data_IF_026062162572
#
_entry.id   IF_026062162572
#
_cell.length_a   1.000
_cell.length_b   1.000
_cell.length_c   1.000
_cell.angle_alpha   90.00
_cell.angle_beta   90.00
_cell.angle_gamma   90.00
#
_symmetry.space_group_name_H-M   'P 1'
#
loop_
_entity.id
_entity.type
_entity.pdbx_description
1 polymer ?
#
# COMPACT_ATOMS: atom_id res chain seq x y z
N UNK A 1 25.60 40.75 20.42
CA UNK A 1 24.67 41.51 19.34
C UNK A 1 24.83 41.54 18.31
N UNK A 2 23.94 40.96 17.21
CA UNK A 2 23.53 40.79 16.23
C UNK A 2 21.98 40.12 16.06
N UNK A 3 21.19 40.86 15.39
CA UNK A 3 19.89 40.76 15.63
C UNK A 3 19.15 40.66 14.26
N UNK A 4 17.83 39.66 14.44
CA UNK A 4 16.69 40.08 13.21
C UNK A 4 16.88 38.73 12.37
N UNK A 5 15.67 37.97 12.14
CA UNK A 5 14.12 37.66 12.46
C UNK A 5 13.27 37.14 11.20
N UNK A 6 13.16 35.79 11.86
CA UNK A 6 12.02 35.48 11.36
C UNK A 6 11.03 36.09 9.60
N UNK A 7 11.19 35.43 9.07
CA UNK A 7 10.17 35.49 7.60
C UNK A 7 8.77 34.81 7.81
N UNK A 8 8.23 34.32 8.33
CA UNK A 8 6.72 33.73 8.60
C UNK A 8 5.37 34.01 7.53
N UNK A 9 5.72 33.59 6.62
CA UNK A 9 4.85 34.27 5.42
C UNK A 9 3.50 33.22 5.66
N UNK A 10 2.39 33.95 5.76
CA UNK A 10 0.96 33.74 5.98
C UNK A 10 0.47 33.33 5.09
N UNK A 11 -0.30 32.12 4.09
CA UNK A 11 -0.83 32.52 3.29
C UNK A 11 -2.39 31.46 4.11
N UNK A 12 -3.37 32.53 4.55
CA UNK A 12 -4.50 32.07 4.97
C UNK A 12 -5.31 33.47 3.95
N UNK A 13 -5.64 32.57 2.95
CA UNK A 13 -6.85 33.47 2.01
C UNK A 13 -8.23 32.94 2.20
N UNK A 14 -8.80 33.53 3.28
CA UNK A 14 -10.17 33.42 3.33
C UNK A 14 -10.74 34.15 1.92
N UNK A 15 -12.32 33.78 2.10
CA UNK A 15 -13.97 34.48 0.89
C UNK A 15 -13.71 33.38 -0.14
N UNK A 16 -14.76 32.97 -0.67
CA UNK A 16 -16.63 32.98 0.06
C UNK A 16 -17.68 32.34 -0.69
N UNK A 17 -17.98 31.62 0.28
CA UNK A 17 -19.10 31.34 -0.36
C UNK A 17 -20.40 31.59 -1.02
N UNK A 18 -21.26 31.95 -1.96
CA UNK A 18 -22.73 31.77 -1.83
C UNK A 18 -22.96 31.50 -3.25
N UNK A 19 -24.26 30.62 -2.87
CA UNK A 19 -25.38 29.82 -3.63
C UNK A 19 -26.04 30.87 -4.85
N UNK A 20 -26.51 30.62 -5.97
CA UNK A 20 -28.00 30.72 -6.57
C UNK A 20 -28.52 29.15 -7.41
N UNK A 21 -29.56 29.50 -7.58
CA UNK A 21 -30.47 28.48 -7.90
C UNK A 21 -31.13 29.02 -8.89
N UNK A 22 -31.42 27.40 -9.79
CA UNK A 22 -32.64 27.89 -10.72
C UNK A 22 -31.83 28.90 -12.24
N UNK A 23 -32.33 27.90 -13.34
CA UNK A 23 -32.63 26.53 -13.58
C UNK A 23 -33.49 26.81 -14.83
N UNK A 24 -33.29 25.68 -16.20
CA UNK A 24 -34.25 25.52 -16.99
C UNK A 24 -34.07 24.02 -17.69
N UNK A 25 -35.88 23.79 -18.11
CA UNK A 25 -35.97 22.48 -18.17
C UNK A 25 -35.49 22.05 -20.00
N UNK A 26 -35.53 21.20 -20.17
CA UNK A 26 -35.36 20.62 -21.44
C UNK A 26 -35.46 19.21 -21.46
N UNK A 27 -36.69 18.85 -22.19
CA UNK A 27 -37.48 17.72 -21.99
C UNK A 27 -36.93 17.02 -23.42
N UNK A 28 -35.74 15.94 -23.18
CA UNK A 28 -35.23 15.08 -23.88
C UNK A 28 -35.88 13.57 -23.95
N UNK A 29 -37.51 13.08 -24.24
CA UNK A 29 -38.02 11.64 -23.98
C UNK A 29 -37.50 11.34 -25.82
N UNK A 30 -36.96 10.45 -25.70
CA UNK A 30 -36.62 9.16 -26.46
C UNK A 30 -35.68 8.07 -26.15
N UNK A 31 -36.43 6.77 -25.71
CA UNK A 31 -36.03 5.38 -25.68
C UNK A 31 -34.95 5.21 -26.68
N UNK A 32 -33.29 4.48 -26.08
CA UNK A 32 -33.68 2.88 -26.57
C UNK A 32 -32.72 2.36 -25.30
N UNK A 33 -32.96 1.32 -25.01
CA UNK A 33 -32.12 0.24 -24.03
C UNK A 33 -30.87 0.05 -24.39
N UNK A 34 -29.64 0.17 -23.47
CA UNK A 34 -28.95 -1.22 -22.69
C UNK A 34 -28.62 -0.55 -21.62
N UNK A 35 -28.64 -1.92 -20.67
CA UNK A 35 -28.31 -1.83 -18.91
C UNK A 35 -26.96 -1.71 -19.04
N UNK A 36 -26.51 -0.84 -18.40
CA UNK A 36 -24.96 -1.16 -17.12
C UNK A 36 -25.59 -0.53 -15.83
N UNK A 37 -25.10 -1.27 -15.33
CA UNK A 37 -25.22 -1.30 -14.15
C UNK A 37 -24.47 -0.65 -12.84
N UNK A 38 -25.33 -0.33 -12.03
CA UNK A 38 -25.22 0.08 -10.85
C UNK A 38 -23.68 0.79 -10.51
N UNK A 39 -23.49 2.53 -10.42
CA UNK A 39 -22.51 2.71 -9.54
C UNK A 39 -22.40 2.21 -8.45
N UNK A 40 -20.97 1.54 -8.61
CA UNK A 40 -20.28 1.31 -7.29
C UNK A 40 -19.35 1.86 -7.45
N UNK A 41 -19.10 3.05 -7.03
CA UNK A 41 -17.99 3.86 -6.00
C UNK A 41 -18.09 2.81 -4.84
N UNK A 42 -17.10 2.20 -4.84
CA UNK A 42 -16.76 1.78 -3.45
C UNK A 42 -15.69 2.25 -3.27
N UNK A 43 -15.83 3.98 -2.69
CA UNK A 43 -15.02 3.91 -1.49
C UNK A 43 -14.65 3.34 -0.65
N UNK A 44 -14.04 2.34 -0.15
CA UNK A 44 -13.28 1.72 0.59
C UNK A 44 -11.97 1.42 0.42
N UNK A 45 -11.09 1.95 1.20
CA UNK A 45 -10.00 2.05 2.00
C UNK A 45 -10.84 1.97 2.63
N UNK A 46 -11.23 0.61 3.37
CA UNK A 46 -11.16 -0.20 4.82
C UNK A 46 -9.62 -0.42 5.34
N UNK A 47 -8.44 0.43 5.27
CA UNK A 47 -7.59 0.51 5.88
C UNK A 47 -8.00 -1.04 7.45
N UNK A 48 -7.84 -1.96 7.19
CA UNK A 48 -7.34 -3.09 7.96
C UNK A 48 -6.56 -2.72 8.47
N UNK A 49 -6.73 -2.31 9.88
CA UNK A 49 -5.39 -1.91 10.67
C UNK A 49 -4.62 -2.84 11.01
N UNK A 50 -3.33 -3.53 10.66
CA UNK A 50 -2.49 -4.79 11.03
C UNK A 50 -2.22 -4.96 12.16
N UNK A 51 -2.96 -6.15 12.46
CA UNK A 51 -2.82 -6.32 14.03
C UNK A 51 -1.21 -6.92 14.44
N UNK A 52 -0.63 -7.43 15.54
CA UNK A 52 0.62 -7.45 16.12
C UNK A 52 0.54 -8.80 15.17
N UNK A 53 -0.41 -9.80 15.13
CA UNK A 53 -0.48 -11.55 15.39
C UNK A 53 0.00 -11.47 13.33
N UNK A 54 -0.48 -10.57 12.97
CA UNK A 54 -0.23 -11.04 11.73
C UNK A 54 1.39 -10.39 11.00
N UNK A 55 2.00 -9.17 11.96
CA UNK A 55 3.48 -8.85 12.17
C UNK A 55 4.20 -10.14 12.53
N UNK A 56 3.50 -10.96 14.00
CA UNK A 56 4.53 -12.01 14.02
C UNK A 56 4.51 -13.28 13.36
N UNK A 57 3.27 -13.34 12.67
CA UNK A 57 3.19 -14.17 11.34
C UNK A 57 4.49 -14.41 10.68
N UNK A 58 4.41 -12.93 9.76
CA UNK A 58 5.96 -12.57 8.87
C UNK A 58 6.86 -12.52 9.84
N UNK A 59 7.69 -11.99 10.95
CA UNK A 59 8.25 -12.54 11.67
C UNK A 59 8.85 -14.49 12.06
N UNK A 60 7.71 -14.72 11.84
CA UNK A 60 7.86 -16.60 12.19
C UNK A 60 8.68 -17.00 10.83
N UNK A 61 8.12 -16.52 9.72
CA UNK A 61 8.07 -16.33 8.38
C UNK A 61 9.99 -16.00 7.80
N UNK A 62 10.18 -15.41 8.97
CA UNK A 62 11.23 -14.89 8.46
C UNK A 62 12.55 -15.32 7.50
N UNK A 63 12.72 -16.48 8.05
CA UNK A 63 13.60 -17.46 7.35
C UNK A 63 13.70 -18.06 6.13
N UNK A 64 12.50 -18.21 5.77
CA UNK A 64 11.14 -18.53 4.41
C UNK A 64 11.64 -17.21 3.62
N UNK A 65 11.29 -16.18 3.69
CA UNK A 65 11.01 -14.93 2.97
C UNK A 65 12.92 -14.56 2.58
N UNK A 66 13.80 -14.54 3.89
CA UNK A 66 15.11 -14.62 3.49
C UNK A 66 15.45 -15.51 2.70
N UNK A 67 14.91 -17.08 2.43
CA UNK A 67 15.63 -17.92 1.70
C UNK A 67 14.91 -17.64 0.36
N UNK A 68 14.44 -17.16 -0.26
CA UNK A 68 13.42 -16.75 -1.16
C UNK A 68 14.02 -15.81 -1.61
N UNK A 69 14.64 -14.61 -0.87
CA UNK A 69 15.55 -13.53 -1.28
C UNK A 69 16.92 -13.98 -1.63
N UNK A 70 17.61 -14.64 -1.23
CA UNK A 70 18.92 -15.38 -1.36
C UNK A 70 18.98 -15.90 -2.25
N UNK A 71 18.46 -17.26 -2.53
CA UNK A 71 17.98 -18.09 -3.61
C UNK A 71 17.45 -17.06 -5.10
N UNK A 72 17.18 -16.00 -5.28
CA UNK A 72 16.96 -14.95 -6.37
C UNK A 72 18.12 -14.26 -6.24
N UNK A 73 18.30 -13.77 -5.54
CA UNK A 73 19.19 -12.67 -5.96
C UNK A 73 20.75 -13.12 -4.78
N UNK A 74 22.09 -13.63 -5.08
CA UNK A 74 23.10 -14.32 -4.57
C UNK A 74 23.90 -13.54 -4.24
N UNK A 75 23.90 -11.79 -4.37
CA UNK A 75 24.59 -10.77 -4.02
C UNK A 75 24.73 -10.82 -2.54
N UNK A 76 22.82 -11.18 -1.77
CA UNK A 76 22.55 -11.00 -0.57
C UNK A 76 23.04 -11.66 0.49
N UNK A 77 23.46 -10.89 0.99
CA UNK A 77 24.28 -11.62 2.37
C UNK A 77 23.14 -11.47 3.47
N UNK A 78 22.88 -10.13 3.58
CA UNK A 78 21.81 -9.77 4.85
C UNK A 78 20.62 -8.89 4.45
N UNK A 79 19.50 -9.21 5.03
CA UNK A 79 17.91 -8.80 5.03
C UNK A 79 17.87 -7.70 6.25
N UNK A 80 17.59 -6.95 6.11
CA UNK A 80 16.96 -5.75 7.62
C UNK A 80 14.87 -5.49 6.91
N UNK A 81 14.29 -6.21 7.57
CA UNK A 81 12.94 -5.34 7.40
C UNK A 81 12.39 -4.34 8.36
N UNK A 82 11.47 -4.26 7.62
CA UNK A 82 11.05 -2.88 8.08
C UNK A 82 9.17 -2.87 8.80
N UNK A 83 9.24 -4.01 10.09
CA UNK A 83 8.23 -4.41 10.43
C UNK A 83 6.95 -3.50 10.35
N UNK A 84 7.52 -2.53 10.65
CA UNK A 84 6.38 -1.02 11.49
C UNK A 84 5.93 -0.48 9.32
N UNK A 85 6.45 -0.83 8.38
CA UNK A 85 5.90 -0.67 7.34
C UNK A 85 5.15 -2.03 6.70
N UNK A 86 4.38 -2.92 7.21
CA UNK A 86 3.42 -4.26 6.99
C UNK A 86 2.32 -3.46 7.40
N UNK A 87 1.23 -3.59 6.15
CA UNK A 87 0.17 -3.40 5.29
C UNK A 87 -0.80 -4.15 4.82
N UNK A 88 -1.95 -4.30 5.11
CA UNK A 88 -2.68 -5.36 4.33
C UNK A 88 -3.09 -4.59 2.98
N UNK A 89 -3.10 -5.46 1.87
CA UNK A 89 -3.50 -4.76 0.87
C UNK A 89 -4.25 -5.83 0.03
N UNK A 90 -4.60 -5.05 -1.29
CA UNK A 90 -4.93 -6.01 -2.47
C UNK A 90 -4.21 -5.89 -3.53
N UNK A 91 -3.60 -6.67 -4.61
CA UNK A 91 -2.88 -6.80 -5.76
C UNK A 91 -3.61 -6.28 -6.66
N UNK A 92 -5.22 -6.44 -6.48
CA UNK A 92 -5.96 -5.63 -7.92
C UNK A 92 -7.48 -6.34 -7.47
N UNK A 93 -8.46 -5.76 -8.63
CA UNK A 93 -9.68 -6.15 -7.76
C UNK A 93 -10.10 -7.51 -8.14
N UNK A 94 -9.24 -8.58 -8.13
CA UNK A 94 -9.65 -10.27 -8.46
C UNK A 94 -8.63 -11.19 -7.98
N UNK A 95 -7.41 -10.57 -7.26
CA UNK A 95 -6.35 -11.13 -6.54
C UNK A 95 -6.73 -11.05 -5.12
N UNK A 96 -6.38 -12.29 -4.01
CA UNK A 96 -6.63 -12.67 -2.93
C UNK A 96 -5.51 -11.24 -2.17
N UNK A 97 -5.89 -11.17 -0.85
CA UNK A 97 -5.29 -10.21 -0.14
C UNK A 97 -4.17 -10.54 0.77
N UNK A 98 -3.13 -9.81 0.87
CA UNK A 98 -1.76 -10.09 1.40
C UNK A 98 -0.90 -8.82 2.00
N UNK A 99 -0.11 -9.33 2.44
CA UNK A 99 1.05 -8.34 3.21
C UNK A 99 1.90 -7.67 2.15
N UNK A 100 1.74 -6.42 2.03
CA UNK A 100 2.86 -5.14 1.68
C UNK A 100 4.06 -5.19 3.09
N UNK A 101 5.16 -5.41 2.61
CA UNK A 101 6.25 -4.96 3.85
C UNK A 101 7.43 -4.65 2.99
N UNK A 102 8.38 -3.55 3.18
CA UNK A 102 9.51 -2.66 2.96
C UNK A 102 11.14 -3.73 3.47
N UNK A 103 11.67 -3.65 2.97
CA UNK A 103 12.96 -4.45 3.19
C UNK A 103 14.01 -3.50 2.30
N UNK A 104 15.46 -3.65 3.29
CA UNK A 104 16.78 -3.92 2.45
C UNK A 104 17.55 -4.70 2.94
N UNK A 105 18.30 -4.93 1.69
CA UNK A 105 19.15 -5.90 1.25
C UNK A 105 20.78 -5.29 1.10
N UNK A 106 21.49 -5.99 1.72
CA UNK A 106 22.84 -5.92 1.84
C UNK A 106 23.63 -6.97 1.74
N UNK A 107 24.82 -6.77 0.65
CA UNK A 107 25.79 -7.63 0.19
C UNK A 107 27.10 -7.79 1.04
N UNK A 108 28.46 -8.02 0.58
CA UNK A 108 29.68 -8.46 1.50
C UNK A 108 29.84 -6.93 1.94
N UNK A 109 30.41 -6.86 3.55
CA UNK A 109 30.71 -5.53 3.84
C UNK A 109 29.88 -4.43 4.47
N UNK A 110 28.66 -5.00 4.50
CA UNK A 110 27.26 -4.06 4.76
C UNK A 110 27.08 -3.43 3.90
N UNK A 111 27.80 -3.54 2.59
CA UNK A 111 27.04 -2.46 1.28
C UNK A 111 25.87 -2.60 1.10
N UNK A 112 24.68 -1.57 1.23
CA UNK A 112 23.13 -1.44 1.20
C UNK A 112 23.42 -1.87 -0.73
N UNK A 113 22.70 -2.66 -0.89
CA UNK A 113 22.55 -3.11 -2.59
C UNK A 113 21.11 -2.12 -3.06
N UNK A 114 20.07 -2.33 -2.52
CA UNK A 114 18.82 -2.40 -2.72
C UNK A 114 17.65 -2.24 -1.48
N UNK A 115 16.74 -1.30 -2.00
CA UNK A 115 15.37 -1.51 -1.09
C UNK A 115 14.03 -2.21 -1.90
N UNK A 116 13.59 -3.20 -0.68
CA UNK A 116 12.41 -3.79 -2.05
C UNK A 116 11.02 -3.44 -1.35
N UNK A 117 9.88 -3.79 -2.00
CA UNK A 117 8.57 -3.69 -1.50
C UNK A 117 8.26 -5.28 -1.90
N UNK A 118 7.47 -6.11 -0.56
CA UNK A 118 7.27 -7.21 -1.06
C UNK A 118 5.47 -7.72 -0.81
N UNK A 119 4.92 -8.16 -1.49
CA UNK A 119 3.63 -8.65 -2.03
C UNK A 119 3.37 -10.16 -1.54
N UNK A 120 3.14 -10.11 0.37
CA UNK A 120 2.98 -11.74 0.43
C UNK A 120 1.71 -12.13 0.60
N UNK A 121 1.53 -13.08 0.00
CA UNK A 121 -0.48 -13.68 0.18
C UNK A 121 0.07 -14.93 1.35
N UNK A 122 -0.86 -14.70 2.16
CA UNK A 122 -0.63 -16.13 3.06
C UNK A 122 -2.08 -17.09 2.32
N UNK A 123 -2.04 -17.71 3.37
CA UNK A 123 -3.45 -18.79 3.84
C UNK A 123 -4.16 -19.04 4.93
N UNK A 124 -4.93 -19.01 5.36
CA UNK A 124 -5.97 -18.96 3.85
C UNK A 124 -6.38 -17.36 3.40
N UNK A 125 -5.84 -16.63 4.84
CA UNK A 125 -6.31 -15.19 4.28
C UNK A 125 -5.55 -14.47 5.38
N UNK A 126 -5.46 -12.92 4.89
CA UNK A 126 -4.55 -12.29 6.16
C UNK A 126 -4.88 -11.98 7.25
N UNK A 127 -6.42 -12.02 7.62
CA UNK A 127 -6.79 -12.52 9.09
C UNK A 127 -6.06 -13.44 9.85
N UNK A 128 -6.05 -14.75 9.06
CA UNK A 128 -5.75 -15.54 10.43
C UNK A 128 -4.48 -16.60 9.59
N UNK A 129 -3.69 -15.86 8.95
CA UNK A 129 -2.85 -16.59 8.54
C UNK A 129 -1.72 -17.58 9.08
N UNK A 130 -1.83 -18.75 8.59
CA UNK A 130 -1.13 -19.86 8.82
C UNK A 130 0.40 -20.46 8.04
N UNK A 131 0.35 -20.28 6.87
CA UNK A 131 1.28 -20.30 5.83
C UNK A 131 1.60 -19.65 4.66
N UNK A 132 3.07 -19.05 4.61
CA UNK A 132 2.56 -18.51 3.23
C UNK A 132 2.20 -19.39 1.89
N UNK A 133 1.52 -18.32 0.98
CA UNK A 133 1.44 -19.01 -0.37
C UNK A 133 2.00 -18.70 -1.23
N UNK A 134 2.26 -17.62 -1.44
CA UNK A 134 3.45 -16.37 -2.61
C UNK A 134 3.93 -15.53 -2.25
N UNK A 135 5.15 -14.90 -2.31
CA UNK A 135 5.73 -14.12 -2.24
C UNK A 135 6.27 -13.36 -3.54
N UNK A 136 5.97 -11.94 -3.90
CA UNK A 136 6.18 -11.35 -4.88
C UNK A 136 7.04 -9.75 -4.50
N UNK A 137 7.68 -9.33 -5.84
CA UNK A 137 8.65 -8.60 -5.53
C UNK A 137 8.53 -7.36 -6.58
N UNK A 138 8.21 -6.22 -6.81
CA UNK A 138 8.27 -5.15 -8.12
C UNK A 138 10.02 -5.51 -7.85
N UNK A 139 9.91 -5.47 -9.36
CA UNK A 139 11.81 -5.19 -9.98
C UNK A 139 12.58 -6.22 -8.98
N UNK A 140 12.40 -7.15 -8.59
CA UNK A 140 12.69 -8.08 -7.26
C UNK A 140 13.51 -9.13 -8.81
N UNK A 141 14.63 -9.57 -8.91
CA UNK A 141 15.19 -10.38 -9.81
C UNK A 141 14.96 -11.47 -9.93
#
# INVERSE_FOLDING_TARGET
MKSKMNCTLKLISLMLIFTIIGGCSVKQKAHTKQAQTATSSSTKEDTATVTQRQVDFLKKHESEITNYIKSNDPEVVRVKYDWDSVKVGDSGSFTESGFDIRLKVYGANDKELNGYSFFIVPKPNVENPTSIDSISGSNFP
#
